data_IF_626041957694
#
_entry.id   IF_626041957694
#
_cell.length_a   1.000
_cell.length_b   1.000
_cell.length_c   1.000
_cell.angle_alpha   90.00
_cell.angle_beta   90.00
_cell.angle_gamma   90.00
#
_symmetry.space_group_name_H-M   'P 1'
#
loop_
_entity.id
_entity.type
_entity.pdbx_description
1 polymer ?
#
# COMPACT_ATOMS: atom_id res chain seq x y z
N UNK A 1 -13.94 7.25 -55.25
CA UNK A 1 -15.06 7.79 -54.39
C UNK A 1 -16.47 7.24 -54.64
N UNK A 2 -16.91 6.31 -53.54
CA UNK A 2 -17.12 6.31 -52.57
C UNK A 2 -17.33 4.45 -51.76
N UNK A 3 -16.99 4.22 -51.04
CA UNK A 3 -17.57 3.93 -49.62
C UNK A 3 -17.13 3.43 -48.35
N UNK A 4 -16.70 4.26 -47.92
CA UNK A 4 -16.26 3.55 -45.82
C UNK A 4 -16.88 2.80 -45.37
N UNK A 5 -16.65 1.29 -45.77
CA UNK A 5 -17.75 0.63 -45.11
C UNK A 5 -17.69 1.19 -43.34
N UNK A 6 -18.85 1.54 -42.97
CA UNK A 6 -19.92 1.58 -41.67
C UNK A 6 -19.03 0.54 -40.84
N UNK A 7 -17.96 0.83 -39.81
CA UNK A 7 -17.71 0.28 -38.76
C UNK A 7 -19.25 -0.15 -38.40
N UNK A 8 -19.32 -1.58 -37.99
CA UNK A 8 -20.36 -1.87 -37.32
C UNK A 8 -20.24 -1.46 -35.99
N UNK A 9 -21.63 -0.87 -35.06
CA UNK A 9 -21.69 -0.58 -34.20
C UNK A 9 -21.78 -1.25 -32.66
N UNK A 10 -21.76 -2.63 -33.27
CA UNK A 10 -21.46 -3.56 -32.18
C UNK A 10 -20.16 -3.70 -31.87
N UNK A 11 -18.99 -3.62 -32.86
CA UNK A 11 -17.68 -3.33 -32.41
C UNK A 11 -17.56 -1.89 -31.79
N UNK A 12 -17.88 -0.87 -31.58
CA UNK A 12 -18.16 0.50 -30.60
C UNK A 12 -18.33 -0.18 -29.51
N UNK A 13 -19.86 -0.73 -29.45
CA UNK A 13 -20.13 -1.04 -28.43
C UNK A 13 -19.49 -2.20 -27.26
N UNK A 14 -18.57 -2.78 -28.01
CA UNK A 14 -17.70 -4.11 -27.34
C UNK A 14 -16.39 -3.20 -26.85
N UNK A 15 -16.21 -2.35 -27.68
CA UNK A 15 -15.21 -1.64 -27.41
C UNK A 15 -15.26 -1.07 -26.18
N UNK A 16 -16.26 -0.08 -26.21
CA UNK A 16 -16.85 0.80 -24.78
C UNK A 16 -16.93 -0.16 -23.42
N UNK A 17 -17.57 -1.21 -23.88
CA UNK A 17 -17.96 -2.65 -22.43
C UNK A 17 -16.27 -3.05 -22.16
N UNK A 18 -15.31 -2.78 -23.14
CA UNK A 18 -13.81 -3.30 -22.66
C UNK A 18 -13.30 -2.19 -21.98
N UNK A 19 -13.41 -0.89 -22.60
CA UNK A 19 -12.56 0.22 -21.58
C UNK A 19 -13.19 0.27 -20.15
N UNK A 20 -14.71 -0.25 -19.29
CA UNK A 20 -14.90 -0.16 -17.90
C UNK A 20 -14.73 -0.79 -17.36
N UNK A 21 -14.06 -1.74 -17.60
CA UNK A 21 -13.50 -3.36 -17.03
C UNK A 21 -12.24 -2.99 -16.72
N UNK A 22 -11.52 -2.04 -16.76
CA UNK A 22 -9.98 -1.63 -16.72
C UNK A 22 -9.89 -1.00 -15.24
N UNK A 23 -10.99 -0.58 -14.57
CA UNK A 23 -10.32 -0.56 -12.79
C UNK A 23 -10.85 -1.34 -12.21
N UNK A 24 -10.37 -2.53 -12.11
CA UNK A 24 -9.88 -3.83 -11.29
C UNK A 24 -9.71 -2.80 -10.75
N UNK A 25 -9.54 -2.65 -9.64
CA UNK A 25 -9.33 -2.20 -7.91
C UNK A 25 -7.79 -2.96 -7.56
N UNK A 26 -6.60 -2.45 -8.01
CA UNK A 26 -5.69 -3.04 -7.24
C UNK A 26 -5.81 -2.96 -5.64
N UNK A 27 -6.45 -4.20 -4.63
CA UNK A 27 -6.33 -4.24 -3.34
C UNK A 27 -5.30 -3.93 -2.97
N UNK A 28 -4.73 -2.91 -2.49
CA UNK A 28 -3.31 -2.44 -1.32
C UNK A 28 -3.46 -3.39 -0.55
N UNK A 29 -2.53 -4.13 -0.92
CA UNK A 29 -2.51 -5.37 0.03
C UNK A 29 -1.75 -4.92 1.24
N UNK A 30 -2.08 -5.07 2.32
CA UNK A 30 -1.54 -3.94 3.75
C UNK A 30 0.12 -4.77 3.88
N UNK A 31 0.87 -4.02 3.65
CA UNK A 31 2.06 -4.46 3.81
C UNK A 31 2.17 -5.34 5.31
N UNK A 32 2.58 -6.68 5.05
CA UNK A 32 2.90 -7.37 6.25
C UNK A 32 4.13 -6.59 6.82
N UNK A 33 4.53 -6.47 8.14
CA UNK A 33 6.30 -6.12 8.07
C UNK A 33 6.70 -7.29 8.91
N UNK A 34 6.31 -8.37 9.20
CA UNK A 34 6.51 -9.04 10.19
C UNK A 34 8.15 -9.97 9.21
N UNK A 35 8.94 -10.24 9.31
CA UNK A 35 10.35 -11.08 8.42
C UNK A 35 10.82 -9.45 7.51
N UNK A 36 10.38 -8.83 7.16
CA UNK A 36 10.41 -7.66 5.99
C UNK A 36 11.76 -7.26 6.26
N UNK A 37 12.69 -7.23 4.96
CA UNK A 37 13.77 -6.89 5.06
C UNK A 37 14.03 -5.44 5.19
N UNK A 38 14.80 -4.55 5.69
CA UNK A 38 15.13 -3.06 5.04
C UNK A 38 14.57 -2.87 3.81
N UNK A 39 15.28 -3.62 2.73
CA UNK A 39 15.00 -3.22 1.62
C UNK A 39 13.39 -3.15 0.74
N UNK A 40 12.96 -4.46 1.32
CA UNK A 40 11.48 -4.50 1.26
C UNK A 40 10.39 -3.28 2.11
N UNK A 41 10.76 -2.85 3.16
CA UNK A 41 10.34 -1.98 3.59
C UNK A 41 10.53 -0.50 3.06
N UNK A 42 11.90 -0.52 2.42
CA UNK A 42 12.52 1.06 1.59
C UNK A 42 11.42 0.67 0.40
N UNK A 43 11.50 -0.26 -0.30
CA UNK A 43 10.80 -0.38 -1.93
C UNK A 43 9.19 0.00 -1.17
N UNK A 44 8.95 -0.81 -0.55
CA UNK A 44 7.04 -0.14 0.08
C UNK A 44 7.23 1.10 0.53
N UNK A 45 7.89 1.60 1.21
CA UNK A 45 8.18 3.35 1.59
C UNK A 45 7.85 4.03 0.07
N UNK A 46 9.02 4.13 -0.64
CA UNK A 46 8.90 4.44 -1.88
C UNK A 46 7.79 4.24 -2.95
N UNK A 47 7.11 3.08 -2.87
CA UNK A 47 6.05 2.79 -3.37
C UNK A 47 4.33 3.56 -2.93
N UNK A 48 4.88 3.90 -1.54
CA UNK A 48 3.62 4.55 -0.67
C UNK A 48 2.94 3.41 0.10
N UNK A 49 3.10 2.27 -0.24
CA UNK A 49 1.70 1.30 0.95
C UNK A 49 2.42 1.03 2.18
N UNK A 50 3.24 1.65 2.55
CA UNK A 50 3.70 2.14 3.82
C UNK A 50 4.66 3.19 4.29
N UNK A 51 3.97 4.01 5.38
CA UNK A 51 4.68 5.16 5.49
C UNK A 51 5.73 5.08 7.20
N UNK A 52 6.74 5.86 6.94
CA UNK A 52 7.20 6.04 8.42
C UNK A 52 6.25 5.89 9.52
N UNK A 53 5.19 6.28 9.94
CA UNK A 53 4.21 6.42 10.19
C UNK A 53 3.31 5.19 11.03
N UNK A 54 3.24 4.47 9.80
CA UNK A 54 2.57 3.40 9.97
C UNK A 54 3.86 1.98 10.24
N UNK A 55 4.81 2.28 9.98
CA UNK A 55 6.27 1.46 10.28
C UNK A 55 6.21 1.34 12.15
N UNK A 56 6.27 2.99 12.59
CA UNK A 56 6.23 3.06 13.83
C UNK A 56 5.16 2.96 14.67
N UNK A 57 3.89 2.79 14.30
CA UNK A 57 2.78 2.09 15.12
C UNK A 57 2.94 1.25 14.78
N UNK A 58 2.93 0.42 14.16
CA UNK A 58 3.02 -0.94 14.03
C UNK A 58 3.82 -1.90 14.95
N UNK A 59 5.36 -1.14 15.36
CA UNK A 59 5.80 -1.95 16.13
C UNK A 59 5.72 -1.12 17.53
N UNK A 60 4.96 0.06 18.04
CA UNK A 60 4.83 0.74 19.11
C UNK A 60 3.64 -0.54 19.45
N UNK A 61 2.89 -0.87 18.72
CA UNK A 61 1.72 -1.42 19.29
C UNK A 61 1.96 -3.41 19.61
N UNK A 62 3.49 -3.98 18.91
CA UNK A 62 3.84 -4.99 19.24
C UNK A 62 4.68 -4.70 20.22
N UNK A 63 5.26 -3.68 20.57
CA UNK A 63 5.94 -3.37 21.94
C UNK A 63 4.85 -3.71 23.33
N UNK A 64 3.71 -2.99 22.77
CA UNK A 64 2.48 -2.46 23.86
C UNK A 64 1.92 -4.26 24.28
N UNK A 65 2.13 -4.79 23.10
CA UNK A 65 1.25 -6.67 23.46
C UNK A 65 2.04 -7.80 24.14
N UNK A 66 3.42 -7.16 24.13
CA UNK A 66 4.60 -7.88 24.48
C UNK A 66 5.51 -7.98 25.10
N UNK A 67 5.46 -6.79 25.62
CA UNK A 67 6.68 -5.96 26.74
C UNK A 67 6.51 -6.42 28.12
N UNK A 68 5.31 -7.31 28.44
CA UNK A 68 5.23 -7.66 29.84
C UNK A 68 5.76 -8.89 30.06
N UNK A 69 6.09 -9.64 28.74
CA UNK A 69 6.40 -11.17 28.78
C UNK A 69 7.88 -11.01 28.07
N UNK A 70 8.30 -9.87 27.09
CA UNK A 70 9.52 -10.23 26.65
C UNK A 70 10.63 -9.28 27.57
N UNK A 71 9.89 -8.67 28.40
CA UNK A 71 10.61 -7.04 29.33
C UNK A 71 11.82 -6.57 28.05
N UNK A 72 11.64 -6.44 26.95
CA UNK A 72 12.66 -5.67 26.09
C UNK A 72 13.50 -4.30 25.85
N UNK A 73 12.11 -3.84 25.74
CA UNK A 73 12.48 -2.46 26.04
C UNK A 73 11.91 -1.36 27.23
N UNK A 74 13.24 -0.93 28.21
CA UNK A 74 13.35 -0.13 28.69
C UNK A 74 11.83 1.09 29.08
N UNK A 75 12.49 1.66 27.91
CA UNK A 75 11.43 2.85 27.53
C UNK A 75 11.23 3.67 26.17
N UNK A 76 10.27 3.88 26.41
CA UNK A 76 9.51 4.63 24.46
C UNK A 76 10.14 6.03 24.19
N UNK A 77 10.85 6.26 23.37
CA UNK A 77 10.54 8.01 22.94
C UNK A 77 9.57 8.30 22.66
N UNK A 78 8.38 9.42 23.85
CA UNK A 78 7.10 9.94 23.33
C UNK A 78 6.85 11.25 22.49
N UNK A 79 8.22 10.82 21.62
CA UNK A 79 8.21 11.75 20.10
C UNK A 79 8.09 11.08 19.25
N UNK A 80 8.83 9.39 19.29
CA UNK A 80 8.34 8.92 18.13
C UNK A 80 7.27 8.72 17.06
N UNK A 81 6.58 9.08 17.04
CA UNK A 81 5.66 9.37 16.43
C UNK A 81 5.53 10.28 15.54
N UNK A 82 5.35 11.69 16.08
CA UNK A 82 5.88 12.68 15.68
C UNK A 82 7.64 13.35 14.58
N UNK A 83 8.36 12.25 15.62
CA UNK A 83 10.04 11.77 14.22
C UNK A 83 9.28 11.30 13.29
N UNK A 84 8.45 10.22 13.06
CA UNK A 84 7.71 9.49 11.94
C UNK A 84 7.36 9.87 11.13
N UNK A 85 6.48 11.48 11.82
CA UNK A 85 6.12 12.25 10.60
C UNK A 85 6.64 13.18 9.98
N UNK A 86 7.77 13.12 10.54
CA UNK A 86 8.85 14.22 9.89
C UNK A 86 9.57 13.59 8.84
N UNK A 87 9.24 12.44 8.67
CA UNK A 87 10.03 11.28 7.38
C UNK A 87 9.08 11.29 6.14
#
# INVERSE_FOLDING_TARGET
MTMFRALPSQLLLLATLLILGACASSSDEAFDIVEATILEMQEAMEDGRLTSRDLVEAYLLRIAVYEDQVNAVITVNKNALEEADRL
#
